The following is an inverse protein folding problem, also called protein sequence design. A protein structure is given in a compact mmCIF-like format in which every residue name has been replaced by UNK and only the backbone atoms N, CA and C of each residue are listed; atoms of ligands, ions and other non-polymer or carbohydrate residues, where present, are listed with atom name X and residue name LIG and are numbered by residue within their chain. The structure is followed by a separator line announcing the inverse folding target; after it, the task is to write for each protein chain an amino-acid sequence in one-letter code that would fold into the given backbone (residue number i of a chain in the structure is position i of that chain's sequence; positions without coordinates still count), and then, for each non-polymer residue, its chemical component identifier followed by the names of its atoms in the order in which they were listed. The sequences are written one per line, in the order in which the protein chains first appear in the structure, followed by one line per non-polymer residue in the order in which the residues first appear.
data_IF_799573030913
#
_entry.id   IF_799573030913
#
_cell.length_a   1.000
_cell.length_b   1.000
_cell.length_c   1.000
_cell.angle_alpha   90.00
_cell.angle_beta   90.00
_cell.angle_gamma   90.00
#
_symmetry.space_group_name_H-M   'P 1'
#
loop_
_entity.id
_entity.type
_entity.pdbx_description
1 polymer ?
#
# COMPACT_ATOMS: atom_id res chain seq x y z
N UNK A 1 19.21 10.41 0.04
CA UNK A 1 19.54 9.55 -0.93
C UNK A 1 18.47 8.55 -0.92
N UNK A 2 17.68 8.55 -1.61
CA UNK A 2 16.23 7.54 -1.54
C UNK A 2 16.20 6.16 -1.99
N UNK A 3 15.74 5.04 -1.31
CA UNK A 3 15.73 3.78 -1.59
C UNK A 3 15.11 3.70 -2.69
N UNK A 4 13.40 3.81 -3.24
CA UNK A 4 13.03 4.14 -3.84
C UNK A 4 13.28 5.29 -5.10
N UNK A 5 12.83 5.24 -6.36
CA UNK A 5 12.80 6.07 -7.50
C UNK A 5 11.33 6.82 -7.03
N UNK A 6 11.54 8.02 -7.99
CA UNK A 6 10.39 8.74 -8.09
C UNK A 6 8.89 8.43 -7.66
N UNK A 7 8.42 6.94 -8.14
CA UNK A 7 7.26 6.19 -8.60
C UNK A 7 7.28 5.57 -7.16
N UNK A 8 8.05 5.92 -6.19
CA UNK A 8 7.85 4.91 -5.25
C UNK A 8 9.07 2.80 -6.18
N UNK A 9 9.24 2.66 -6.56
CA UNK A 9 9.65 1.12 -6.92
C UNK A 9 11.14 1.12 -5.98
N UNK A 10 11.20 0.01 -5.35
CA UNK A 10 12.44 -0.18 -4.80
C UNK A 10 13.59 -0.01 -5.56
N UNK A 11 14.61 0.17 -5.34
CA UNK A 11 16.05 0.45 -5.74
C UNK A 11 17.39 -0.77 -5.35
N UNK A 12 17.56 -1.82 -6.10
CA UNK A 12 18.28 -2.88 -6.07
C UNK A 12 18.05 -3.83 -5.53
N UNK A 13 18.56 -4.79 -5.00
CA UNK A 13 18.17 -6.02 -4.02
C UNK A 13 18.17 -6.50 -2.77
N UNK A 14 17.22 -6.58 -1.98
CA UNK A 14 17.72 -6.74 -0.74
C UNK A 14 18.20 -8.03 -0.23
N UNK A 15 19.61 -8.09 0.24
CA UNK A 15 20.15 -9.33 0.62
C UNK A 15 19.31 -10.26 1.90
N UNK A 16 18.95 -9.24 2.91
CA UNK A 16 18.47 -9.69 4.30
C UNK A 16 17.04 -9.28 4.06
N UNK A 17 16.38 -11.03 4.65
CA UNK A 17 14.51 -11.23 4.52
C UNK A 17 13.91 -9.86 5.46
N UNK A 18 14.56 -9.50 6.30
CA UNK A 18 14.05 -8.14 7.21
C UNK A 18 13.76 -7.02 5.96
N UNK A 19 14.96 -7.04 5.12
CA UNK A 19 15.20 -5.64 4.52
C UNK A 19 13.72 -5.87 3.33
N UNK A 20 13.45 -7.63 2.95
CA UNK A 20 12.33 -7.54 2.26
C UNK A 20 11.18 -7.20 2.92
N UNK A 21 11.28 -7.07 4.24
CA UNK A 21 9.94 -6.92 5.00
C UNK A 21 9.63 -5.52 5.14
N UNK A 22 11.23 -4.66 4.84
CA UNK A 22 11.06 -3.28 4.66
C UNK A 22 10.84 -2.45 3.28
N UNK A 23 11.12 -3.60 2.17
CA UNK A 23 10.60 -3.08 1.17
C UNK A 23 9.17 -3.30 0.95
N UNK A 24 8.42 -4.25 1.57
CA UNK A 24 7.11 -4.21 1.34
C UNK A 24 6.55 -3.12 2.59
N UNK A 25 6.83 -3.10 3.60
CA UNK A 25 6.44 -1.71 4.51
C UNK A 25 6.21 -0.64 3.89
N UNK A 26 7.32 -0.05 3.00
CA UNK A 26 7.65 1.15 1.85
C UNK A 26 6.40 0.76 1.12
N UNK A 27 6.24 -0.02 0.63
CA UNK A 27 5.20 -0.25 -0.55
C UNK A 27 3.96 0.24 -0.07
N UNK A 28 3.30 -0.12 0.91
CA UNK A 28 2.22 0.10 1.98
C UNK A 28 1.94 1.68 2.39
N UNK A 29 3.11 1.98 2.74
CA UNK A 29 3.36 3.60 3.04
C UNK A 29 2.90 4.21 1.64
N UNK A 30 3.83 3.93 -0.07
CA UNK A 30 3.28 4.51 -1.10
C UNK A 30 1.83 4.49 -1.32
N UNK A 31 1.48 3.15 -1.11
CA UNK A 31 -0.14 2.95 -1.45
C UNK A 31 -1.38 3.67 -0.55
N UNK A 32 -1.02 3.34 0.55
CA UNK A 32 -1.91 4.57 1.87
C UNK A 32 -1.69 5.66 1.40
N UNK A 33 -0.56 6.17 1.00
CA UNK A 33 -0.48 7.72 0.57
C UNK A 33 -1.15 7.93 -0.82
N UNK A 34 -1.09 7.54 -1.67
CA UNK A 34 -1.41 7.03 -3.12
C UNK A 34 -2.72 7.51 -3.13
N UNK A 35 -3.63 6.46 -2.31
CA UNK A 35 -5.20 6.66 -2.02
C UNK A 35 -5.62 7.22 -1.25
N UNK A 36 -4.83 8.00 -0.29
CA UNK A 36 -5.50 9.33 0.70
C UNK A 36 -5.53 10.71 -0.28
N UNK A 37 -4.56 10.74 -1.01
CA UNK A 37 -4.35 11.59 -2.29
C UNK A 37 -5.39 11.57 -2.94
N UNK A 38 -5.86 10.43 -3.59
CA UNK A 38 -6.80 10.54 -4.42
C UNK A 38 -8.17 10.78 -4.08
N UNK A 39 -7.94 9.97 -2.79
CA UNK A 39 -9.48 9.75 -1.69
C UNK A 39 -9.67 11.74 -1.33
N UNK A 40 -9.01 12.60 -0.95
CA UNK A 40 -8.85 14.01 -1.12
C UNK A 40 -9.04 14.66 -2.32
N UNK A 41 -8.46 14.55 -3.41
CA UNK A 41 -8.59 14.86 -4.88
C UNK A 41 -9.86 14.33 -5.80
N UNK A 42 -10.95 13.55 -5.16
CA UNK A 42 -11.81 13.32 -5.41
C UNK A 42 -13.58 13.77 -4.61
N UNK A 43 -14.47 13.96 -5.32
CA UNK A 43 -15.84 14.56 -4.79
C UNK A 43 -16.50 13.34 -5.51
N UNK A 44 -16.08 12.15 -5.66
CA UNK A 44 -17.24 11.11 -6.71
C UNK A 44 -17.48 9.72 -4.87
N UNK A 45 -18.57 10.32 -4.74
CA UNK A 45 -18.78 9.18 -3.77
C UNK A 45 -17.84 7.87 -3.42
N UNK A 46 -18.27 7.29 -4.57
CA UNK A 46 -18.72 5.56 -5.10
C UNK A 46 -17.37 5.02 -4.74
N UNK A 47 -16.48 6.15 -5.70
CA UNK A 47 -14.97 5.59 -5.99
C UNK A 47 -14.42 5.71 -4.68
N UNK A 48 -14.80 6.83 -3.97
CA UNK A 48 -13.90 7.36 -2.52
C UNK A 48 -14.15 6.08 -1.83
N UNK A 49 -15.66 5.36 -1.94
CA UNK A 49 -15.71 4.24 -0.96
C UNK A 49 -14.87 3.06 -1.04
N UNK A 50 -14.70 2.72 -2.40
CA UNK A 50 -13.76 1.36 -2.96
C UNK A 50 -12.38 2.16 -2.25
N UNK A 51 -11.72 3.27 -2.85
CA UNK A 51 -10.41 3.77 -2.59
C UNK A 51 -10.32 4.01 -0.69
N UNK A 52 -11.18 4.11 -0.11
CA UNK A 52 -11.70 4.06 1.29
C UNK A 52 -11.18 2.82 2.01
N UNK A 53 -12.04 1.81 1.13
CA UNK A 53 -11.68 0.23 1.46
C UNK A 53 -10.64 -0.12 1.46
N UNK A 54 -9.68 0.27 0.20
CA UNK A 54 -8.87 -0.63 -0.30
C UNK A 54 -7.67 -0.16 0.94
N UNK A 55 -7.53 1.41 0.83
CA UNK A 55 -6.21 2.24 2.19
C UNK A 55 -6.75 1.30 3.60
N UNK A 56 -7.45 1.31 3.93
CA UNK A 56 -8.07 0.54 5.41
C UNK A 56 -7.35 -1.07 5.20
N UNK A 57 -7.21 -1.76 4.15
CA UNK A 57 -6.68 -2.79 3.96
C UNK A 57 -5.07 -2.72 3.94
N UNK A 58 -4.93 -2.01 3.21
CA UNK A 58 -3.57 -1.75 3.08
C UNK A 58 -2.24 -0.80 4.74
N UNK A 59 -3.47 -0.39 5.38
CA UNK A 59 -2.86 0.02 6.74
C UNK A 59 -3.02 -1.18 7.65
N UNK A 60 -3.63 -2.30 7.19
CA UNK A 60 -3.82 -3.66 8.22
C UNK A 60 -2.58 -4.58 7.54
N UNK A 61 -2.13 -4.23 6.32
CA UNK A 61 -0.98 -5.17 5.80
C UNK A 61 -0.01 -4.69 6.31
N UNK A 62 0.38 -2.76 6.49
CA UNK A 62 1.58 -2.14 7.44
C UNK A 62 1.57 -2.84 8.61
N UNK A 63 0.89 -2.77 9.41
CA UNK A 63 0.35 -3.41 10.67
C UNK A 63 0.80 -5.11 10.87
N UNK A 64 0.52 -5.72 9.83
CA UNK A 64 0.85 -7.41 9.50
C UNK A 64 2.40 -7.20 9.80
N UNK A 65 2.92 -6.47 8.52
CA UNK A 65 4.56 -6.55 7.78
C UNK A 65 5.53 -5.83 9.09
N UNK A 66 4.86 -5.07 10.00
CA UNK A 66 5.64 -4.19 10.73
C UNK A 66 5.80 -4.63 12.34
N UNK A 67 4.46 -5.90 12.72
CA UNK A 67 4.74 -6.87 13.27
C UNK A 67 5.76 -7.97 13.48
N UNK A 68 5.38 -8.70 12.03
CA UNK A 68 6.81 -9.37 11.25
C UNK A 68 8.30 -8.59 11.14
N UNK A 69 8.42 -7.64 11.14
CA UNK A 69 9.91 -6.93 11.81
C UNK A 69 10.24 -6.91 12.96
N UNK A 70 9.46 -6.67 13.95
CA UNK A 70 9.53 -6.76 15.06
C UNK A 70 9.94 -7.89 15.69
N UNK A 71 9.27 -9.13 15.32
CA UNK A 71 9.45 -10.52 15.26
C UNK A 71 11.20 -10.62 15.32
N UNK A 72 11.58 -10.22 14.08
CA UNK A 72 12.66 -10.87 13.70
C UNK A 72 14.07 -9.90 13.33
N UNK A 73 13.76 -8.63 13.90
CA UNK A 73 14.73 -7.57 14.17
C UNK A 73 14.37 -7.54 15.55
N UNK A 74 15.77 -7.49 16.21
CA UNK A 74 15.70 -7.20 17.76
C UNK A 74 16.07 -5.94 18.19
N UNK A 75 16.82 -5.12 16.90
CA UNK A 75 17.01 -3.90 17.49
C UNK A 75 15.69 -3.29 17.20
N UNK A 76 14.52 -3.55 16.22
CA UNK A 76 13.37 -2.89 15.56
C UNK A 76 12.74 -3.05 17.14
N UNK A 77 12.57 -4.33 17.67
CA UNK A 77 12.01 -4.55 18.38
C UNK A 77 12.49 -3.61 19.60
N UNK A 78 13.71 -3.31 20.04
CA UNK A 78 14.14 -2.92 21.26
C UNK A 78 14.04 -1.20 21.45
N UNK A 79 13.56 -0.68 19.91
CA UNK A 79 13.14 0.64 19.70
C UNK A 79 11.96 0.62 19.70
N UNK A 80 11.35 -0.45 19.22
CA UNK A 80 9.61 -0.12 19.93
C UNK A 80 9.17 0.13 21.06
N UNK A 81 9.83 -0.60 22.09
CA UNK A 81 9.85 -1.28 23.42
C UNK A 81 10.14 0.68 23.94
N UNK A 82 11.50 1.43 23.46
CA UNK A 82 11.39 2.47 24.38
C UNK A 82 10.60 3.80 23.80
N UNK A 83 10.28 3.89 22.40
CA UNK A 83 9.35 4.31 22.17
C UNK A 83 7.45 4.41 22.41
N UNK A 84 7.45 3.01 22.97
CA UNK A 84 6.00 2.61 23.63
C UNK A 84 6.30 3.22 24.89
N UNK A 85 7.00 3.24 25.53
CA UNK A 85 7.11 3.76 27.13
C UNK A 85 7.15 5.08 27.22
N UNK A 86 7.08 5.73 26.07
CA UNK A 86 7.51 7.45 26.40
C UNK A 86 5.79 7.66 26.79
N UNK A 87 5.18 9.05 27.13
CA UNK A 87 4.51 9.60 27.63
C UNK A 87 3.84 9.93 26.39
N UNK A 88 2.17 9.80 26.49
CA UNK A 88 1.08 10.25 25.04
C UNK A 88 1.55 11.43 24.15
N UNK A 89 2.04 11.43 23.08
CA UNK A 89 2.07 12.50 22.64
C UNK A 89 0.22 13.45 22.81
N UNK A 90 0.54 14.79 22.70
CA UNK A 90 -1.03 15.92 22.89
C UNK A 90 -1.07 15.71 21.43
N UNK A 91 -2.49 14.52 21.35
CA UNK A 91 -3.38 15.13 19.93
C UNK A 91 -3.71 16.50 19.56
N UNK A 92 -3.48 16.75 18.80
CA UNK A 92 -3.76 18.36 18.23
C UNK A 92 -4.28 18.58 16.88
N UNK A 93 -5.42 19.11 16.63
CA UNK A 93 -5.81 19.32 15.11
C UNK A 93 -4.95 19.36 14.08
N UNK A 94 -5.03 18.37 13.07
CA UNK A 94 -4.61 17.83 11.98
C UNK A 94 -4.95 18.92 11.00
N UNK A 95 -3.96 19.95 10.47
CA UNK A 95 -4.28 20.71 9.25
C UNK A 95 -5.22 20.33 8.40
N UNK A 96 -5.87 21.30 7.40
CA UNK A 96 -6.84 21.12 6.96
C UNK A 96 -5.89 21.17 5.03
N UNK A 97 -6.90 20.38 4.69
CA UNK A 97 -6.52 20.30 3.40
C UNK A 97 -7.73 21.16 2.24
N UNK A 98 -7.51 21.39 0.91
CA UNK A 98 -8.79 21.95 0.13
C UNK A 98 -8.36 21.85 -0.97
N UNK A 99 -8.58 20.93 -1.79
CA UNK A 99 -8.07 19.77 -3.48
C UNK A 99 -8.86 20.96 -4.24
N UNK A 100 -8.25 20.69 -5.39
CA UNK A 100 -9.14 21.62 -6.71
C UNK A 100 -9.36 19.88 -7.77
N UNK A 101 -10.54 19.83 -7.13
CA UNK A 101 -11.27 18.29 -8.08
C UNK A 101 -11.24 18.69 -9.64
N UNK A 102 -11.13 20.03 -10.36
CA UNK A 102 -11.27 20.17 -11.73
C UNK A 102 -10.55 19.51 -12.51
N UNK A 103 -9.30 19.58 -11.76
CA UNK A 103 -8.47 19.49 -12.37
C UNK A 103 -7.48 17.89 -12.36
N UNK A 104 -8.47 17.13 -11.98
CA UNK A 104 -7.90 16.01 -11.48
C UNK A 104 -8.35 15.26 -12.54
N UNK A 105 -7.65 14.12 -13.15
CA UNK A 105 -8.38 13.10 -14.10
C UNK A 105 -8.06 11.63 -13.13
N UNK A 106 -9.12 11.38 -12.50
CA UNK A 106 -9.58 10.29 -11.27
C UNK A 106 -9.57 8.79 -12.22
N UNK A 107 -9.63 8.74 -13.54
CA UNK A 107 -9.40 7.37 -14.38
C UNK A 107 -8.01 6.99 -14.42
N UNK A 108 -7.35 8.63 -14.61
CA UNK A 108 -5.53 8.33 -14.57
C UNK A 108 -5.45 7.40 -13.16
N UNK A 109 -6.13 8.31 -11.63
CA UNK A 109 -5.72 7.49 -10.57
C UNK A 109 -6.22 6.54 -10.26
N UNK A 110 -7.02 5.87 -10.85
CA UNK A 110 -7.71 4.64 -10.75
C UNK A 110 -6.51 3.22 -11.82
N UNK A 111 -6.05 4.07 -12.87
CA UNK A 111 -5.20 3.09 -13.71
C UNK A 111 -3.61 2.97 -13.12
N UNK A 112 -3.35 4.51 -12.28
CA UNK A 112 -1.94 4.15 -11.63
C UNK A 112 -2.39 3.49 -10.10
N UNK A 113 -2.80 3.57 -9.40
CA UNK A 113 -3.51 2.68 -8.20
C UNK A 113 -3.74 0.55 -8.94
N UNK A 114 -4.62 0.45 -10.03
CA UNK A 114 -4.46 -0.95 -10.83
C UNK A 114 -2.88 -1.18 -11.00
N UNK A 115 -1.99 -0.43 -11.03
CA UNK A 115 -0.61 -0.54 -11.47
C UNK A 115 0.02 -0.49 -10.39
N UNK A 116 -0.05 -0.07 -9.15
CA UNK A 116 0.06 -0.23 -7.97
C UNK A 116 0.00 -1.82 -7.19
N UNK A 117 -1.02 -1.86 -7.50
CA UNK A 117 -1.33 -3.25 -6.94
C UNK A 117 -0.77 -4.40 -7.46
N UNK A 118 -0.66 -4.57 -9.07
CA UNK A 118 -0.05 -5.69 -9.63
C UNK A 118 1.65 -5.26 -9.45
N UNK A 119 2.18 -4.48 -9.21
CA UNK A 119 3.83 -4.44 -8.57
C UNK A 119 3.92 -4.59 -7.31
N UNK A 120 2.73 -4.35 -6.11
CA UNK A 120 2.96 -5.13 -5.05
C UNK A 120 2.72 -6.51 -5.33
N UNK A 121 1.79 -7.43 -6.27
CA UNK A 121 1.96 -8.47 -6.60
C UNK A 121 3.36 -9.42 -6.93
N UNK A 122 3.62 -8.55 -7.70
CA UNK A 122 4.67 -8.81 -8.61
C UNK A 122 5.72 -8.98 -7.04
N UNK A 123 6.40 -7.66 -6.33
CA UNK A 123 7.47 -7.75 -5.72
C UNK A 123 7.07 -9.21 -4.26
N UNK A 124 5.70 -8.79 -3.89
CA UNK A 124 5.70 -9.75 -2.60
C UNK A 124 5.78 -11.77 -3.37
N UNK A 125 5.43 -11.72 -4.20
CA UNK A 125 5.33 -13.23 -4.85
C UNK A 125 6.53 -13.73 -5.05
N UNK A 126 7.78 -12.54 -5.39
CA UNK A 126 8.91 -12.91 -5.73
C UNK A 126 9.91 -12.83 -4.21
N UNK A 127 9.41 -12.49 -3.31
CA UNK A 127 9.62 -12.57 -1.89
C UNK A 127 9.36 -13.97 -0.92
N UNK A 128 8.21 -14.43 -1.56
CA UNK A 128 7.81 -15.35 -1.12
C UNK A 128 8.57 -16.82 -1.37
N UNK A 129 9.42 -17.19 -2.64
CA UNK A 129 10.32 -18.21 -3.30
C UNK A 129 11.67 -17.64 -1.94
N UNK A 130 11.82 -16.52 -1.64
CA UNK A 130 13.27 -16.58 -0.80
C UNK A 130 13.22 -16.63 0.30
N UNK A 131 11.55 -16.45 0.89
CA UNK A 131 12.19 -16.61 2.40
C UNK A 131 12.06 -18.38 3.17
N UNK A 132 12.15 -18.95 4.27
CA UNK A 132 12.33 -19.63 4.64
C UNK A 132 11.51 -19.77 5.96
N UNK A 133 10.66 -18.50 6.74
CA UNK A 133 9.99 -18.65 7.76
C UNK A 133 8.24 -18.41 7.22
N UNK A 134 7.96 -20.09 8.08
CA UNK A 134 6.72 -20.19 7.23
C UNK A 134 5.50 -18.78 7.36
N UNK A 135 6.01 -18.54 8.95
CA UNK A 135 4.78 -16.87 8.78
C UNK A 135 5.12 -16.11 8.41
N UNK A 136 6.41 -15.60 7.81
CA UNK A 136 6.52 -14.45 6.75
C UNK A 136 6.16 -14.78 5.40
N UNK A 137 6.23 -16.15 5.13
CA UNK A 137 5.63 -16.47 3.35
C UNK A 137 3.96 -16.62 3.78
N UNK A 138 3.23 -17.29 5.05
CA UNK A 138 2.19 -16.72 5.32
C UNK A 138 1.37 -15.51 4.82
N UNK A 139 2.21 -14.91 5.61
CA UNK A 139 1.71 -13.08 5.82
C UNK A 139 1.69 -12.49 4.50
N UNK A 140 3.17 -12.42 3.27
CA UNK A 140 3.36 -11.96 2.29
C UNK A 140 2.48 -12.74 1.05
N UNK A 141 1.55 -13.92 1.56
CA UNK A 141 0.69 -14.80 0.50
C UNK A 141 -0.52 -13.90 0.88
N UNK A 142 -0.91 -13.72 2.00
CA UNK A 142 -2.33 -13.02 2.39
C UNK A 142 -2.13 -11.89 1.65
N UNK A 143 -1.36 -11.13 1.87
CA UNK A 143 -1.33 -9.38 1.51
C UNK A 143 -1.22 -9.78 -0.27
N UNK A 144 -0.57 -10.60 -0.89
CA UNK A 144 -0.65 -10.53 -2.29
C UNK A 144 -1.52 -11.18 -2.76
N UNK A 145 -2.51 -11.60 -1.84
CA UNK A 145 -3.60 -12.26 -2.28
C UNK A 145 -4.94 -10.85 -2.26
N UNK A 146 -4.68 -10.38 -1.57
CA UNK A 146 -5.93 -9.11 -0.82
C UNK A 146 -5.65 -8.02 -2.05
N UNK A 147 -3.79 -8.04 -2.44
CA UNK A 147 -3.94 -6.99 -3.74
C UNK A 147 -4.59 -7.45 -4.90
N UNK A 148 -4.52 -8.97 -5.31
CA UNK A 148 -5.28 -9.18 -6.56
C UNK A 148 -6.53 -8.75 -6.13
N UNK A 149 -7.57 -8.82 -5.26
CA UNK A 149 -8.70 -8.38 -4.83
C UNK A 149 -8.68 -6.92 -5.14
N UNK A 150 -7.93 -6.18 -4.65
CA UNK A 150 -7.70 -4.70 -4.97
C UNK A 150 -7.71 -4.31 -6.25
N UNK A 151 -6.84 -4.65 -6.81
CA UNK A 151 -6.88 -4.91 -8.39
C UNK A 151 -8.31 -4.92 -9.05
N UNK A 152 -8.95 -6.17 -8.99
CA UNK A 152 -10.21 -5.92 -9.43
C UNK A 152 -11.17 -5.31 -9.15
N UNK A 153 -11.16 -5.07 -7.65
CA UNK A 153 -12.38 -3.77 -6.92
C UNK A 153 -11.81 -2.84 -7.80
N UNK A 154 -10.78 -2.13 -7.80
CA UNK A 154 -10.52 -0.72 -8.74
C UNK A 154 -10.85 -1.22 -10.58
N UNK A 155 -10.46 -2.36 -10.88
CA UNK A 155 -11.24 -2.77 -12.47
C UNK A 155 -12.59 -2.79 -12.46
N UNK A 156 -13.36 -2.96 -11.84
CA UNK A 156 -14.46 -3.14 -12.10
C UNK A 156 -15.04 -1.34 -11.80
N UNK A 157 -14.11 -0.99 -11.21
CA UNK A 157 -14.51 0.96 -11.03
C UNK A 157 -13.90 1.50 -12.32
N UNK A 158 -13.02 1.46 -13.08
CA UNK A 158 -12.15 1.87 -13.96
C UNK A 158 -13.88 1.04 -15.17
N UNK A 159 -14.13 -0.16 -15.11
CA UNK A 159 -15.08 -0.48 -16.04
C UNK A 159 -16.00 0.19 -16.35
N UNK A 160 -16.51 0.39 -15.13
CA UNK A 160 -17.64 1.62 -14.51
C UNK A 160 -17.75 2.91 -15.21
N UNK A 161 -17.24 3.55 -15.36
CA UNK A 161 -17.03 4.88 -16.02
C UNK A 161 -16.23 5.34 -16.44
N UNK A 162 -15.36 4.63 -17.20
CA UNK A 162 -14.63 4.71 -18.35
C UNK A 162 -15.55 4.57 -19.71
N UNK A 163 -15.46 4.96 -20.66
CA UNK A 163 -16.74 4.66 -21.69
C UNK A 163 -15.75 3.76 -23.12
N UNK A 164 -14.41 3.93 -23.02
CA UNK A 164 -13.59 3.37 -23.48
C UNK A 164 -13.82 1.23 -23.47
N UNK A 165 -13.80 0.70 -24.38
CA UNK A 165 -13.65 -0.74 -24.25
C UNK A 165 -12.75 -1.12 -24.30
N UNK A 166 -12.33 -1.86 -23.43
CA UNK A 166 -11.33 -2.60 -22.63
C UNK A 166 -11.29 -3.96 -23.49
N UNK A 167 -11.45 -4.15 -24.42
CA UNK A 167 -11.79 -6.04 -25.21
C UNK A 167 -12.85 -5.97 -24.97
N UNK A 168 -13.41 -7.45 -24.37
CA UNK A 168 -14.18 -8.33 -23.87
C UNK A 168 -14.53 -8.16 -22.37
N UNK A 169 -13.41 -7.17 -21.66
CA UNK A 169 -13.96 -6.67 -20.40
C UNK A 169 -15.29 -5.95 -20.54
N UNK A 170 -15.98 -6.62 -19.42
CA UNK A 170 -17.34 -5.77 -19.52
C UNK A 170 -17.51 -5.06 -17.73
#
# INVERSE_FOLDING_TARGET
MSYTVKDGQPQGHPYFFTNKIREALIGEIIAINGYAQHIADSNMEDINAVWKSIMQDEKNHYGMLLNLLRKYDSVQYQKYNVQRNQPPIIKTTMQSYKPNYDKQIILNNVRADIKGEFEAVILYEQHLVEFYQQDIKHIFYLIASDEKEHAEHLTRVLLKYDTDKYDSLV
#
